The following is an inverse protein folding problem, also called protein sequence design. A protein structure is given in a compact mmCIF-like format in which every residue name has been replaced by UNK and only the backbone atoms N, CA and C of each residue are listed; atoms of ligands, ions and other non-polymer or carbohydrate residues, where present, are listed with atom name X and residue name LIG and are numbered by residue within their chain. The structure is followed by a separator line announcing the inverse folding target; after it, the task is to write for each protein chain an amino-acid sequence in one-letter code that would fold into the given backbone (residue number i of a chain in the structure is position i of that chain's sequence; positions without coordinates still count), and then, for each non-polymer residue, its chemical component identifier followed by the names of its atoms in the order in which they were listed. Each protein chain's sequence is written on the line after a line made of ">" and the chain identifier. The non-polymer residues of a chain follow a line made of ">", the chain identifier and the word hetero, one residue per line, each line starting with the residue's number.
data_IF_943574428239
#
_entry.id   IF_943574428239
#
_cell.length_a   1.000
_cell.length_b   1.000
_cell.length_c   1.000
_cell.angle_alpha   90.00
_cell.angle_beta   90.00
_cell.angle_gamma   90.00
#
_symmetry.space_group_name_H-M   'P 1'
#
loop_
_entity.id
_entity.type
_entity.pdbx_description
1 polymer ?
#
# COMPACT_ATOMS: atom_id res chain seq x y z
N UNK A 1 0.50 -7.08 -12.01
CA UNK A 1 0.98 -6.70 -13.39
C UNK A 1 -0.08 -5.85 -13.85
N UNK A 2 -0.49 -4.68 -14.60
CA UNK A 2 -1.40 -4.18 -15.18
C UNK A 2 -1.18 -3.75 -16.58
N UNK A 3 -1.90 -4.50 -17.81
CA UNK A 3 -1.50 -4.44 -19.37
C UNK A 3 -3.20 -3.46 -19.77
N UNK A 4 -2.62 -2.12 -20.48
CA UNK A 4 -3.19 -1.10 -20.69
C UNK A 4 -3.06 -0.80 -22.38
N UNK A 5 -4.09 -1.12 -22.97
CA UNK A 5 -4.37 -0.38 -24.21
C UNK A 5 -5.68 0.53 -24.83
N UNK A 6 -5.88 1.17 -25.37
CA UNK A 6 -6.83 1.62 -26.41
C UNK A 6 -6.69 3.18 -25.93
N UNK A 7 -7.96 4.06 -25.89
CA UNK A 7 -8.09 5.75 -25.55
C UNK A 7 -8.67 6.14 -24.25
N UNK A 8 -9.12 4.64 -23.31
CA UNK A 8 -9.74 5.14 -22.48
C UNK A 8 -8.71 5.23 -20.91
N UNK A 9 -9.27 6.51 -20.38
CA UNK A 9 -7.89 6.50 -19.34
C UNK A 9 -8.74 5.33 -18.14
N UNK A 10 -7.08 4.81 -17.86
CA UNK A 10 -7.77 3.67 -16.64
C UNK A 10 -7.79 4.47 -15.55
N UNK A 11 -7.96 3.44 -13.93
CA UNK A 11 -8.58 4.31 -12.66
C UNK A 11 -6.83 4.48 -12.10
N UNK A 12 -7.05 4.60 -11.24
CA UNK A 12 -5.62 4.90 -10.41
C UNK A 12 -5.06 3.64 -9.95
N UNK A 13 -3.80 3.52 -10.58
CA UNK A 13 -3.04 2.44 -9.52
C UNK A 13 -2.32 2.76 -8.87
N UNK A 14 -1.84 1.77 -7.62
CA UNK A 14 -1.48 2.06 -6.45
C UNK A 14 -0.62 0.91 -6.45
N UNK A 15 0.64 1.28 -6.42
CA UNK A 15 2.10 0.29 -6.25
C UNK A 15 1.57 -0.44 -4.77
N UNK A 16 2.11 -1.85 -4.67
CA UNK A 16 2.46 -2.56 -3.37
C UNK A 16 3.04 -2.16 -2.48
N UNK A 17 4.46 -1.84 -3.55
CA UNK A 17 5.45 -1.66 -2.65
C UNK A 17 5.62 0.13 -2.87
N UNK A 18 6.94 0.52 -2.42
CA UNK A 18 7.82 2.20 -3.24
C UNK A 18 8.48 1.74 -4.77
N UNK A 19 8.48 0.79 -5.18
CA UNK A 19 8.55 0.51 -7.14
C UNK A 19 7.68 0.74 -7.65
N UNK A 20 7.64 1.04 -8.79
CA UNK A 20 6.25 0.83 -9.86
C UNK A 20 7.34 1.16 -11.40
N UNK A 21 7.29 -0.01 -12.15
CA UNK A 21 8.02 0.00 -13.66
C UNK A 21 6.63 0.00 -14.57
N UNK A 22 7.01 1.02 -15.22
CA UNK A 22 6.28 1.58 -16.54
C UNK A 22 6.74 1.05 -17.81
N UNK A 23 6.73 0.01 -18.61
CA UNK A 23 6.90 -0.20 -19.64
C UNK A 23 5.70 -0.14 -20.90
N UNK A 24 6.15 1.00 -21.99
CA UNK A 24 5.60 1.64 -23.25
C UNK A 24 5.98 0.30 -24.03
N UNK A 25 5.25 -0.35 -25.41
CA UNK A 25 5.70 -0.96 -26.21
C UNK A 25 4.53 -0.98 -27.45
N UNK A 26 5.38 -0.51 -28.58
CA UNK A 26 4.20 -0.13 -29.52
C UNK A 26 4.94 -0.16 -30.89
N UNK A 27 4.40 -0.80 -32.03
CA UNK A 27 4.60 -1.34 -33.38
C UNK A 27 5.28 -0.46 -34.26
N UNK A 28 5.85 -0.71 -35.28
CA UNK A 28 6.41 0.70 -36.42
C UNK A 28 5.34 0.90 -37.47
N UNK A 29 3.84 0.66 -37.16
CA UNK A 29 3.39 0.83 -38.21
C UNK A 29 2.07 1.90 -37.82
N UNK A 30 1.38 1.69 -36.83
CA UNK A 30 0.68 3.05 -35.98
C UNK A 30 1.30 3.85 -34.93
N UNK A 31 1.00 5.22 -34.97
CA UNK A 31 1.57 5.88 -34.15
C UNK A 31 0.19 6.68 -33.50
N UNK A 32 0.47 6.74 -32.04
CA UNK A 32 -0.93 7.25 -31.58
C UNK A 32 0.07 8.15 -30.59
N UNK A 33 -0.81 9.10 -30.04
CA UNK A 33 -0.41 10.12 -28.93
C UNK A 33 0.24 9.79 -27.90
N UNK A 34 0.30 8.23 -27.58
CA UNK A 34 0.63 7.59 -26.31
C UNK A 34 -0.19 7.92 -25.15
N UNK A 35 0.49 8.57 -24.02
CA UNK A 35 0.31 8.40 -22.56
C UNK A 35 0.65 9.47 -21.94
N UNK A 36 0.39 10.43 -21.13
CA UNK A 36 0.89 10.63 -20.40
C UNK A 36 0.30 10.54 -18.58
N UNK A 37 1.34 10.52 -17.94
CA UNK A 37 1.04 9.40 -16.13
C UNK A 37 1.75 10.47 -15.38
N UNK A 38 0.69 10.69 -14.18
CA UNK A 38 1.65 11.63 -12.77
C UNK A 38 1.24 10.28 -11.94
N UNK A 39 2.35 10.55 -11.05
CA UNK A 39 2.38 9.68 -9.87
C UNK A 39 2.51 10.20 -8.22
N UNK A 40 2.23 9.82 -7.17
CA UNK A 40 2.47 10.29 -6.25
C UNK A 40 2.87 9.42 -4.62
N UNK A 41 3.32 9.71 -4.06
CA UNK A 41 3.69 8.41 -3.03
C UNK A 41 2.08 8.39 -2.41
N UNK A 42 1.98 6.82 -2.68
CA UNK A 42 0.30 6.23 -1.80
C UNK A 42 0.69 6.31 -0.87
N UNK A 43 0.05 7.05 0.51
CA UNK A 43 -0.52 7.00 2.03
C UNK A 43 -1.21 5.71 1.84
N UNK A 44 -0.55 4.33 1.34
CA UNK A 44 -1.29 3.62 2.40
C UNK A 44 -1.58 3.58 4.02
N UNK A 45 -2.51 3.39 4.39
CA UNK A 45 -2.92 3.80 5.91
C UNK A 45 -2.52 3.09 6.65
N UNK A 46 -1.44 2.17 7.02
CA UNK A 46 -1.05 1.51 7.84
C UNK A 46 0.43 1.44 8.63
N UNK A 47 0.86 0.72 9.30
CA UNK A 47 2.00 1.18 10.22
C UNK A 47 1.79 2.43 10.91
N UNK A 48 3.28 2.82 11.42
CA UNK A 48 3.65 3.87 12.33
C UNK A 48 3.94 3.82 13.83
N UNK A 49 4.17 4.38 15.01
CA UNK A 49 4.39 4.81 16.18
C UNK A 49 3.48 4.50 16.85
N UNK A 50 3.36 3.61 17.49
CA UNK A 50 2.61 3.25 18.99
C UNK A 50 3.12 3.24 19.78
N UNK A 51 2.39 4.27 21.08
CA UNK A 51 2.89 4.48 22.45
C UNK A 51 2.13 3.49 22.89
N UNK A 52 2.72 2.61 23.94
CA UNK A 52 2.70 1.68 25.04
C UNK A 52 1.35 2.66 25.76
N UNK A 53 0.45 2.02 26.04
CA UNK A 53 -0.38 2.35 26.99
C UNK A 53 -0.89 1.23 28.14
N UNK A 54 -1.40 1.89 29.08
CA UNK A 54 -1.89 0.88 30.51
C UNK A 54 -3.43 0.27 29.72
N UNK A 55 -3.81 0.90 28.81
CA UNK A 55 -4.90 -0.08 28.52
C UNK A 55 -4.54 -0.80 27.17
N UNK A 56 -5.85 -1.72 26.84
CA UNK A 56 -5.06 -2.16 25.31
C UNK A 56 -5.32 -1.20 24.16
N UNK A 57 -4.58 -1.71 23.27
CA UNK A 57 -4.96 -0.94 21.93
C UNK A 57 -4.88 -1.39 20.99
N UNK A 58 -6.00 -1.19 19.62
CA UNK A 58 -6.14 -2.17 18.50
C UNK A 58 -5.45 -1.22 17.65
N UNK A 59 -4.98 -2.14 16.18
CA UNK A 59 -4.55 -1.46 15.31
C UNK A 59 -4.46 -2.54 14.29
N UNK A 60 -5.20 -2.33 12.97
CA UNK A 60 -5.53 -3.41 12.04
C UNK A 60 -4.64 -3.31 10.77
N UNK A 61 -4.58 -4.48 9.81
CA UNK A 61 -3.83 -3.93 8.37
C UNK A 61 -5.24 -3.23 7.34
N UNK A 62 -4.45 -2.74 6.42
CA UNK A 62 -5.27 -2.32 6.17
C UNK A 62 -6.60 -3.20 5.25
N UNK A 63 -7.69 -1.83 4.84
CA UNK A 63 -9.22 -2.64 4.62
C UNK A 63 -9.34 -3.93 5.63
N UNK A 64 -9.00 -4.21 6.38
CA UNK A 64 -9.37 -5.15 7.74
C UNK A 64 -11.05 -4.93 8.08
N UNK A 65 -12.41 -5.21 7.74
CA UNK A 65 -12.27 -7.11 7.55
C UNK A 65 -11.69 -7.67 6.78
N UNK A 66 -12.17 -6.48 5.57
CA UNK A 66 -11.39 -7.13 3.92
C UNK A 66 -10.00 -7.50 3.59
N UNK A 67 -9.70 -8.24 2.75
CA UNK A 67 -8.37 -8.76 2.04
C UNK A 67 -7.39 -7.81 1.99
N UNK A 68 -6.59 -7.36 2.65
CA UNK A 68 -5.45 -6.26 2.65
C UNK A 68 -4.93 -5.87 0.94
N UNK A 69 -4.34 -5.50 0.55
CA UNK A 69 -3.75 -5.13 -0.89
C UNK A 69 -2.80 -5.72 -0.69
N UNK A 70 -2.40 -6.85 -2.04
CA UNK A 70 -1.04 -7.92 -2.16
C UNK A 70 -0.35 -7.13 -2.56
N UNK A 71 0.80 -6.91 -1.75
CA UNK A 71 2.45 -6.70 -1.76
C UNK A 71 2.32 -5.65 -0.72
N UNK A 72 1.55 -4.89 0.28
CA UNK A 72 2.06 -3.87 1.46
C UNK A 72 2.91 -4.41 1.99
N UNK A 73 3.58 -3.69 2.96
CA UNK A 73 4.33 -3.92 4.08
C UNK A 73 3.86 -2.58 4.89
N UNK A 74 3.56 -3.18 6.40
CA UNK A 74 3.03 -2.25 6.94
C UNK A 74 3.56 -2.68 8.55
N UNK A 75 4.47 -1.69 8.93
CA UNK A 75 5.74 -1.37 10.14
C UNK A 75 4.77 -0.71 10.98
N UNK A 76 4.30 -1.40 12.29
CA UNK A 76 4.29 -0.80 13.64
C UNK A 76 5.26 -0.95 14.86
N UNK A 77 5.97 0.50 14.94
CA UNK A 77 6.90 0.35 16.05
C UNK A 77 6.41 0.85 17.36
N UNK A 78 6.37 -0.12 18.63
CA UNK A 78 5.43 0.22 19.35
C UNK A 78 6.60 0.27 20.59
N UNK A 79 6.34 1.91 21.31
CA UNK A 79 7.21 2.30 22.17
C UNK A 79 7.08 2.32 23.22
N UNK A 80 7.65 1.43 24.23
CA UNK A 80 7.21 1.11 25.75
C UNK A 80 8.18 2.58 26.32
N UNK A 81 7.97 2.22 28.03
CA UNK A 81 8.52 2.97 28.73
C UNK A 81 10.02 1.61 29.37
N UNK A 82 10.86 1.71 29.82
CA UNK A 82 11.86 0.64 30.58
C UNK A 82 10.96 -0.02 31.26
N UNK A 83 11.25 -1.20 31.69
CA UNK A 83 10.66 -1.86 32.60
C UNK A 83 8.98 -2.09 32.40
N UNK A 84 8.00 -1.79 31.19
CA UNK A 84 7.22 -2.34 30.62
C UNK A 84 7.18 -3.58 29.61
N UNK A 85 6.27 -4.49 29.87
CA UNK A 85 6.29 -5.41 29.10
C UNK A 85 4.71 -5.14 28.36
N UNK A 86 5.32 -5.57 27.16
CA UNK A 86 3.78 -5.68 25.93
C UNK A 86 3.39 -6.84 25.67
N UNK A 87 1.95 -6.97 25.79
CA UNK A 87 1.54 -8.01 24.98
C UNK A 87 0.35 -7.90 23.84
N UNK A 88 0.59 -8.92 23.40
CA UNK A 88 0.28 -8.87 21.41
C UNK A 88 -0.40 -9.64 22.02
N UNK A 89 -2.20 -9.49 21.10
CA UNK A 89 -3.27 -10.69 21.22
C UNK A 89 -3.53 -10.59 19.07
N UNK A 90 -3.19 -11.37 18.57
CA UNK A 90 -4.18 -11.32 17.07
C UNK A 90 -5.36 -11.68 17.28
N UNK A 91 -5.91 -11.19 16.65
CA UNK A 91 -7.77 -11.38 16.31
C UNK A 91 -7.53 -11.72 14.47
N UNK A 92 -7.69 -13.17 14.63
CA UNK A 92 -8.08 -13.10 12.75
C UNK A 92 -10.11 -13.91 13.20
N UNK A 93 -10.65 -13.37 12.39
CA UNK A 93 -12.18 -13.78 12.18
C UNK A 93 -12.11 -14.59 10.53
#
# INVERSE_FOLDING_TARGET
>A
MAILSGSKKPETLISSTNLMVVRFSSDAQIQARGFEASWRAASVSCGGLLKAQPYGQTFTSPDYPKNYPNGVECVWKIDAHPGQLISLYVCSY
#
